data_IF_242796611204
#
_entry.id   IF_242796611204
#
_cell.length_a   1.000
_cell.length_b   1.000
_cell.length_c   1.000
_cell.angle_alpha   90.00
_cell.angle_beta   90.00
_cell.angle_gamma   90.00
#
_symmetry.space_group_name_H-M   'P 1'
#
loop_
_entity.id
_entity.type
_entity.pdbx_description
1 polymer ?
#
# COMPACT_ATOMS: atom_id res chain seq x y z
N UNK A 1 0.70 8.05 -12.29
CA UNK A 1 0.67 6.85 -13.47
C UNK A 1 -0.50 6.01 -12.67
N UNK A 2 -1.38 5.92 -13.15
CA UNK A 2 -2.23 4.66 -13.14
C UNK A 2 -1.73 2.97 -13.18
N UNK A 3 -1.37 2.35 -12.18
CA UNK A 3 -1.78 1.04 -12.45
C UNK A 3 -2.55 0.25 -13.20
N UNK A 4 -3.11 -0.39 -13.86
CA UNK A 4 -3.89 -1.47 -13.69
C UNK A 4 -3.13 -2.47 -13.82
N UNK A 5 -3.30 -3.64 -12.95
CA UNK A 5 -2.53 -4.62 -12.24
C UNK A 5 -3.28 -5.98 -12.63
N UNK A 6 -3.01 -7.06 -13.31
CA UNK A 6 -3.31 -8.31 -13.62
C UNK A 6 -3.70 -8.35 -11.80
N UNK A 7 -5.35 -9.01 -12.52
CA UNK A 7 -6.34 -9.82 -11.58
C UNK A 7 -6.58 -11.10 -11.91
N UNK A 8 -6.04 -12.38 -10.58
CA UNK A 8 -6.47 -13.75 -10.87
C UNK A 8 -7.70 -13.70 -11.06
N UNK A 9 -7.53 -14.33 -12.76
CA UNK A 9 -9.11 -15.16 -12.88
C UNK A 9 -9.52 -16.14 -12.07
N UNK A 10 -10.07 -16.22 -10.85
CA UNK A 10 -11.17 -17.09 -9.93
C UNK A 10 -12.37 -17.70 -10.75
N UNK A 11 -12.57 -18.60 -10.81
CA UNK A 11 -13.81 -19.22 -10.85
C UNK A 11 -14.72 -18.85 -9.95
N UNK A 12 -15.65 -17.72 -10.01
CA UNK A 12 -17.00 -18.17 -9.20
C UNK A 12 -16.64 -17.48 -7.88
N UNK A 13 -15.80 -16.61 -7.02
CA UNK A 13 -16.41 -16.01 -5.92
C UNK A 13 -15.55 -14.30 -5.57
N UNK A 14 -16.71 -13.51 -6.19
CA UNK A 14 -16.15 -12.24 -5.70
C UNK A 14 -16.88 -11.76 -4.57
N UNK A 15 -16.79 -12.76 -3.55
CA UNK A 15 -16.48 -12.41 -2.20
C UNK A 15 -15.76 -12.70 -1.50
N UNK A 16 -15.04 -11.51 -1.35
CA UNK A 16 -13.98 -11.41 -0.29
C UNK A 16 -14.19 -12.10 1.15
N UNK A 17 -13.82 -13.60 0.88
CA UNK A 17 -14.02 -13.94 2.20
C UNK A 17 -12.82 -13.71 3.03
N UNK A 18 -12.84 -12.75 3.46
CA UNK A 18 -12.05 -11.95 4.06
C UNK A 18 -11.82 -12.98 5.95
N UNK A 19 -11.96 -13.92 5.78
CA UNK A 19 -12.31 -14.91 7.16
C UNK A 19 -10.93 -15.70 7.17
N UNK A 20 -9.94 -15.20 8.20
CA UNK A 20 -8.47 -15.52 8.89
C UNK A 20 -7.83 -16.71 8.35
N UNK A 21 -8.69 -17.73 7.55
CA UNK A 21 -7.82 -18.99 7.69
C UNK A 21 -8.16 -19.23 6.15
N UNK A 22 -8.83 -18.82 5.46
CA UNK A 22 -8.64 -19.16 4.02
C UNK A 22 -7.39 -18.85 3.11
N UNK A 23 -6.39 -19.64 2.73
CA UNK A 23 -5.68 -19.37 2.71
C UNK A 23 -5.71 -18.36 1.50
N UNK A 24 -4.81 -17.30 1.49
CA UNK A 24 -4.52 -15.74 1.05
C UNK A 24 -3.65 -16.37 -0.15
N UNK A 25 -4.32 -17.08 -1.14
CA UNK A 25 -4.02 -17.37 -2.40
C UNK A 25 -2.97 -16.33 -2.89
N UNK A 26 -1.45 -16.02 -2.25
CA UNK A 26 -0.17 -15.29 -2.67
C UNK A 26 -0.75 -15.05 -3.99
N UNK A 27 -1.41 -14.19 -4.57
CA UNK A 27 -1.37 -13.84 -6.21
C UNK A 27 0.02 -12.99 -6.38
N UNK A 28 1.29 -13.73 -7.06
CA UNK A 28 2.07 -13.19 -7.32
C UNK A 28 1.87 -12.12 -8.52
N UNK A 29 1.01 -11.90 -9.26
CA UNK A 29 0.82 -11.14 -10.35
C UNK A 29 0.62 -9.78 -10.38
N UNK A 30 -0.12 -9.28 -9.32
CA UNK A 30 -0.46 -8.12 -8.96
C UNK A 30 1.12 -6.99 -8.61
N UNK A 31 1.84 -8.28 -7.65
CA UNK A 31 3.16 -7.88 -7.72
C UNK A 31 3.76 -7.52 -7.59
N UNK A 32 4.02 -8.80 -9.11
CA UNK A 32 4.96 -8.28 -10.30
C UNK A 32 4.64 -7.29 -11.39
N UNK A 33 3.90 -6.49 -11.42
CA UNK A 33 2.98 -5.76 -11.75
C UNK A 33 3.87 -4.22 -11.34
N UNK A 34 3.49 -4.59 -9.90
CA UNK A 34 3.59 -3.27 -9.23
C UNK A 34 5.18 -3.18 -9.15
N UNK A 35 6.58 -4.44 -9.34
CA UNK A 35 7.74 -4.93 -9.22
C UNK A 35 8.14 -3.58 -10.39
N UNK A 36 7.67 -4.52 -11.75
CA UNK A 36 8.01 -3.90 -13.35
C UNK A 36 7.97 -2.50 -12.91
N UNK A 37 6.34 -1.96 -12.61
CA UNK A 37 5.78 -0.89 -13.08
C UNK A 37 6.99 0.36 -12.47
N UNK A 38 7.55 0.32 -11.14
CA UNK A 38 8.38 1.16 -10.22
C UNK A 38 9.91 0.87 -10.89
N UNK A 39 10.46 -0.33 -11.70
CA UNK A 39 11.42 -0.39 -12.22
C UNK A 39 11.41 0.41 -13.82
N UNK A 40 10.18 0.53 -14.69
CA UNK A 40 10.20 1.06 -15.82
C UNK A 40 9.97 2.41 -15.39
N UNK A 41 9.13 3.15 -14.41
CA UNK A 41 9.41 4.67 -14.03
C UNK A 41 10.86 5.18 -13.56
N UNK A 42 11.80 4.02 -12.75
CA UNK A 42 12.95 5.17 -12.65
C UNK A 42 14.03 4.76 -14.44
N UNK A 43 13.64 3.73 -14.77
CA UNK A 43 14.28 3.54 -15.80
C UNK A 43 14.19 4.89 -16.50
N UNK A 44 12.78 5.53 -16.74
CA UNK A 44 12.76 6.50 -17.84
C UNK A 44 12.10 8.28 -16.99
N UNK A 45 12.89 7.89 -15.63
CA UNK A 45 12.74 9.04 -14.64
C UNK A 45 13.28 10.27 -15.12
N UNK A 46 14.37 10.18 -15.92
CA UNK A 46 15.17 11.26 -17.15
C UNK A 46 13.97 12.15 -17.94
N UNK A 47 13.71 10.96 -18.69
CA UNK A 47 12.55 11.31 -20.05
C UNK A 47 11.29 12.17 -19.53
N UNK A 48 10.72 11.25 -18.61
CA UNK A 48 9.28 11.79 -17.55
C UNK A 48 9.70 12.71 -16.88
N UNK A 49 10.92 13.94 -16.70
CA UNK A 49 11.06 14.95 -15.45
C UNK A 49 10.44 14.30 -13.81
N UNK A 50 10.71 12.95 -14.10
CA UNK A 50 10.49 12.85 -12.03
C UNK A 50 11.76 12.08 -11.67
N UNK A 51 11.70 12.57 -10.26
CA UNK A 51 13.09 12.15 -9.46
C UNK A 51 13.04 10.82 -9.15
N UNK A 52 14.10 9.60 -9.56
CA UNK A 52 14.05 8.53 -9.03
C UNK A 52 14.02 8.48 -7.91
N UNK A 53 14.29 8.73 -7.00
CA UNK A 53 14.04 8.76 -5.54
C UNK A 53 12.92 9.44 -4.73
N UNK A 54 11.99 9.75 -5.62
CA UNK A 54 10.73 10.16 -5.13
C UNK A 54 9.65 9.45 -5.66
N UNK A 55 9.86 8.34 -6.10
CA UNK A 55 8.57 7.18 -6.57
C UNK A 55 7.82 6.64 -5.36
N UNK A 56 6.54 7.10 -5.07
CA UNK A 56 5.84 6.36 -3.82
C UNK A 56 4.74 5.60 -4.64
N UNK A 57 4.20 4.91 -3.71
CA UNK A 57 2.45 4.10 -4.17
C UNK A 57 1.86 4.86 -3.09
N UNK A 58 0.48 4.68 -3.97
CA UNK A 58 -0.93 4.80 -3.42
C UNK A 58 -1.99 3.97 -3.83
N UNK A 59 -2.35 2.96 -3.07
CA UNK A 59 -3.70 2.30 -2.98
C UNK A 59 -4.75 2.04 -2.28
N UNK A 60 -6.08 1.60 -2.63
CA UNK A 60 -7.26 1.41 -2.02
C UNK A 60 -7.59 0.53 -1.57
N UNK A 61 -8.16 -0.16 -0.85
CA UNK A 61 -8.84 -1.47 -0.84
C UNK A 61 -7.76 -2.64 -1.07
N UNK A 62 -8.01 -3.43 -1.61
CA UNK A 62 -7.08 -4.37 -2.29
C UNK A 62 -5.87 -4.05 -2.88
N UNK A 63 -5.88 -2.29 -3.21
CA UNK A 63 -4.79 -2.28 -3.93
C UNK A 63 -4.19 -1.42 -2.58
N UNK A 64 -4.62 -1.03 -1.40
CA UNK A 64 -4.02 -0.83 -0.20
C UNK A 64 -3.12 -1.85 0.14
N UNK A 65 -3.83 -3.08 -0.05
CA UNK A 65 -2.95 -4.27 0.02
C UNK A 65 -2.21 -4.49 -0.47
N UNK A 66 -2.23 -4.19 -1.50
CA UNK A 66 -0.90 -4.48 -2.91
C UNK A 66 0.29 -3.32 -2.60
N UNK A 67 0.05 -2.09 -2.04
CA UNK A 67 1.08 -1.35 -1.43
C UNK A 67 1.65 -1.96 -0.19
N UNK A 68 1.41 -2.04 0.70
CA UNK A 68 1.87 -3.37 1.50
C UNK A 68 2.92 -3.91 0.95
N UNK A 69 2.13 -5.05 -0.08
CA UNK A 69 3.45 -6.20 -0.23
C UNK A 69 4.71 -5.50 -1.16
N UNK A 70 4.48 -4.36 -2.41
CA UNK A 70 5.29 -4.07 -2.70
C UNK A 70 6.41 -3.35 -1.88
N UNK A 71 5.93 -2.63 -0.66
CA UNK A 71 6.20 -2.42 0.34
C UNK A 71 7.40 -2.63 1.44
N UNK A 72 7.20 -4.40 1.28
CA UNK A 72 7.53 -5.09 1.80
C UNK A 72 8.46 -5.98 1.17
N UNK A 73 8.28 -6.75 -0.08
CA UNK A 73 8.43 -7.67 -0.82
C UNK A 73 8.85 -7.18 -2.09
N UNK A 74 10.21 -6.39 -1.88
CA UNK A 74 10.79 -5.71 -3.11
C UNK A 74 12.51 -5.73 -2.90
N UNK A 75 12.91 -7.16 -2.61
CA UNK A 75 14.40 -7.41 -2.32
C UNK A 75 14.62 -8.58 -3.30
N UNK A 76 13.64 -8.89 -3.86
CA UNK A 76 13.42 -9.80 -4.66
C UNK A 76 12.49 -9.63 -5.76
N UNK A 77 12.95 -9.61 -7.36
CA UNK A 77 11.93 -9.67 -8.19
C UNK A 77 11.22 -11.05 -8.62
N UNK A 78 9.96 -11.16 -8.55
CA UNK A 78 8.98 -12.46 -8.51
C UNK A 78 8.95 -12.87 -9.70
N UNK A 79 9.76 -12.00 -11.12
CA UNK A 79 9.57 -12.97 -12.60
C UNK A 79 11.39 -12.54 -12.71
N UNK A 80 11.42 -13.61 -14.27
CA UNK A 80 12.21 -13.35 -14.58
C UNK A 80 12.87 -11.88 -15.15
N UNK A 81 13.85 -11.30 -15.25
CA UNK A 81 13.91 -10.21 -15.55
C UNK A 81 13.86 -10.15 -16.86
N UNK A 82 13.54 -9.18 -17.82
CA UNK A 82 12.90 -8.65 -19.19
C UNK A 82 13.83 -7.15 -19.69
N UNK A 83 14.52 -6.81 -19.22
CA UNK A 83 15.44 -5.82 -19.26
C UNK A 83 15.82 -5.08 -18.74
N UNK A 84 16.38 -3.50 -18.59
CA UNK A 84 17.04 -2.61 -17.87
C UNK A 84 16.14 -2.15 -16.88
N UNK A 85 14.88 -1.92 -16.74
CA UNK A 85 14.18 -1.43 -15.73
C UNK A 85 14.71 -2.70 -14.73
N UNK A 86 14.52 -3.66 -14.92
CA UNK A 86 14.64 -5.12 -14.25
C UNK A 86 15.84 -5.29 -12.93
N UNK A 87 17.19 -4.31 -13.44
CA UNK A 87 18.04 -3.97 -12.83
C UNK A 87 18.20 -3.34 -11.90
N UNK A 88 17.15 -2.16 -11.79
CA UNK A 88 16.90 -0.78 -10.30
C UNK A 88 16.09 -1.65 -9.63
N UNK A 89 16.18 -0.75 -8.28
CA UNK A 89 15.24 -1.28 -7.38
C UNK A 89 13.89 -1.35 -7.80
N UNK A 90 13.21 -2.12 -7.06
CA UNK A 90 11.75 -1.77 -7.31
C UNK A 90 11.20 -0.96 -5.64
N UNK A 91 11.62 -0.68 -4.75
CA UNK A 91 11.30 -0.82 -3.20
C UNK A 91 10.80 1.05 -3.68
N UNK A 92 9.79 1.35 -3.35
CA UNK A 92 8.87 2.23 -3.36
C UNK A 92 9.73 3.39 -2.25
N UNK A 93 10.00 5.04 -2.27
CA UNK A 93 10.50 5.42 -1.72
C UNK A 93 9.59 6.39 -0.76
N UNK A 94 8.06 5.66 -1.00
CA UNK A 94 6.98 6.00 0.47
C UNK A 94 5.74 5.16 0.34
N UNK A 95 4.97 5.11 0.94
CA UNK A 95 3.89 4.89 0.47
C UNK A 95 2.48 4.94 1.15
N UNK A 96 1.48 4.82 0.83
CA UNK A 96 -0.13 5.57 0.79
C UNK A 96 -0.73 4.39 1.20
N UNK A 97 -1.30 3.49 2.45
CA UNK A 97 -2.17 2.57 2.18
C UNK A 97 -3.71 3.58 2.51
N UNK A 98 -4.80 2.93 2.01
CA UNK A 98 -6.39 4.03 2.22
C UNK A 98 -6.75 2.78 2.48
N UNK A 99 -8.08 2.49 3.44
CA UNK A 99 -8.47 1.43 3.72
C UNK A 99 -7.91 0.11 3.18
N UNK A 100 -6.90 -0.01 3.73
CA UNK A 100 -6.18 -1.51 3.13
C UNK A 100 -6.54 -2.88 3.75
N UNK A 101 -7.17 -3.76 3.18
CA UNK A 101 -7.83 -5.01 3.34
C UNK A 101 -6.22 -6.27 3.78
N UNK A 102 -6.66 -7.11 4.00
CA UNK A 102 -6.35 -9.20 4.47
C UNK A 102 -4.47 -8.65 5.07
N UNK A 103 -4.44 -7.05 6.03
CA UNK A 103 -3.61 -7.11 6.76
C UNK A 103 -3.36 -8.06 8.36
N UNK A 104 -4.57 -7.30 8.25
CA UNK A 104 -4.19 -8.35 9.60
C UNK A 104 -5.32 -9.92 9.94
N UNK A 105 -4.53 -10.85 10.51
CA UNK A 105 -4.91 -12.23 10.13
C UNK A 105 -5.98 -12.58 11.58
N UNK A 106 -6.76 -11.47 12.02
CA UNK A 106 -7.75 -12.02 13.24
C UNK A 106 -7.44 -12.33 13.96
N UNK A 107 -6.34 -12.12 15.27
CA UNK A 107 -6.02 -12.73 16.19
C UNK A 107 -6.17 -11.41 17.15
N UNK A 108 -6.13 -11.57 18.29
CA UNK A 108 -6.11 -11.03 19.45
C UNK A 108 -4.62 -9.81 19.71
N UNK A 109 -3.69 -10.60 18.96
CA UNK A 109 -2.47 -10.13 19.38
C UNK A 109 -2.06 -8.76 17.98
N UNK A 110 -3.14 -8.60 17.09
CA UNK A 110 -3.06 -7.83 15.57
C UNK A 110 -1.97 -8.17 15.13
N UNK A 111 -1.97 -9.77 15.05
CA UNK A 111 -0.58 -10.01 14.30
C UNK A 111 -0.91 -9.54 12.69
N UNK A 112 0.16 -9.11 12.09
CA UNK A 112 0.33 -8.95 10.83
C UNK A 112 0.16 -9.92 9.82
N UNK A 113 0.04 -10.40 8.54
CA UNK A 113 -0.43 -11.32 7.63
C UNK A 113 1.38 -11.37 7.46
N UNK A 114 1.72 -12.97 7.78
CA UNK A 114 2.86 -13.04 7.06
C UNK A 114 3.41 -12.76 5.53
N UNK A 115 2.80 -12.95 4.53
CA UNK A 115 3.01 -11.92 3.05
C UNK A 115 3.47 -10.68 3.46
N UNK A 116 3.18 -10.11 4.50
CA UNK A 116 3.49 -8.54 4.53
C UNK A 116 4.97 -8.54 5.52
N UNK A 117 6.37 -8.83 5.17
CA UNK A 117 7.53 -9.21 6.06
C UNK A 117 7.87 -7.89 6.16
N UNK A 118 7.58 -6.91 7.06
CA UNK A 118 7.85 -5.70 7.43
C UNK A 118 9.57 -6.04 7.88
N UNK A 119 10.28 -4.85 7.74
CA UNK A 119 11.26 -4.17 8.27
C UNK A 119 11.85 -2.97 8.02
N UNK A 120 12.85 -3.26 8.53
CA UNK A 120 13.69 -1.58 8.68
C UNK A 120 13.54 -0.98 7.35
N UNK A 121 13.94 -2.07 6.10
CA UNK A 121 13.86 -1.08 4.78
C UNK A 121 12.21 -0.91 4.05
N UNK A 122 11.36 -1.13 4.88
CA UNK A 122 10.26 -0.20 4.99
C UNK A 122 10.09 0.74 4.88
N UNK A 123 9.53 1.44 3.42
CA UNK A 123 9.46 2.95 2.80
C UNK A 123 8.70 3.67 4.42
N UNK A 124 8.47 5.03 4.34
CA UNK A 124 7.93 5.39 5.18
C UNK A 124 6.14 5.16 4.17
N UNK A 125 5.72 5.23 5.77
CA UNK A 125 4.37 4.69 5.14
C UNK A 125 3.28 5.84 5.95
N UNK A 126 1.96 6.39 5.04
CA UNK A 126 0.92 7.10 5.67
C UNK A 126 0.07 5.85 5.50
N UNK A 127 -1.23 5.88 6.58
CA UNK A 127 -2.10 4.93 6.31
C UNK A 127 -3.37 5.99 6.90
N UNK A 128 -4.54 4.87 6.55
CA UNK A 128 -6.22 6.42 6.47
C UNK A 128 -7.15 4.85 6.65
N UNK A 129 -7.83 4.98 7.55
CA UNK A 129 -9.09 4.40 7.67
C UNK A 129 -10.71 4.96 8.49
N UNK A 130 -11.20 4.40 8.25
CA UNK A 130 -12.80 4.51 8.49
C UNK A 130 -13.02 3.62 9.49
N UNK A 131 -12.68 4.62 10.96
CA UNK A 131 -13.66 3.42 11.61
C UNK A 131 -15.04 2.33 11.56
N UNK A 132 -16.25 2.82 11.16
CA UNK A 132 -16.94 2.18 10.35
C UNK A 132 -17.32 1.47 8.93
N UNK A 133 -15.92 1.27 8.72
CA UNK A 133 -15.85 0.66 7.73
C UNK A 133 -15.73 -0.91 7.59
N UNK A 134 -16.59 -1.79 7.15
CA UNK A 134 -17.41 -2.70 7.53
C UNK A 134 -17.17 -3.91 6.23
N UNK A 135 -16.07 -3.76 5.52
CA UNK A 135 -15.43 -4.36 4.97
C UNK A 135 -14.44 -4.70 4.77
N UNK A 136 -13.27 -3.78 5.81
CA UNK A 136 -12.35 -3.93 5.43
C UNK A 136 -11.83 -3.13 7.37
N UNK A 137 -12.23 -3.61 7.71
CA UNK A 137 -12.17 -3.34 9.49
C UNK A 137 -10.97 -2.39 9.94
N UNK A 138 -10.89 -1.58 10.71
CA UNK A 138 -9.86 -1.35 11.56
C UNK A 138 -8.67 -1.53 11.50
N UNK A 139 -8.88 -2.53 12.43
CA UNK A 139 -7.66 -3.56 12.89
C UNK A 139 -6.76 -3.92 12.00
N UNK A 140 -6.80 -4.01 10.30
CA UNK A 140 -6.25 -4.18 9.03
C UNK A 140 -4.96 -3.02 9.36
N UNK A 141 -5.08 -1.55 9.61
CA UNK A 141 -4.27 -0.49 9.46
C UNK A 141 -3.84 -0.33 10.88
N UNK A 142 -4.19 -0.94 12.01
CA UNK A 142 -3.73 -0.85 12.86
C UNK A 142 -2.82 -2.11 13.51
N UNK A 143 -3.11 -3.39 12.55
CA UNK A 143 -1.70 -4.30 12.40
C UNK A 143 -0.46 -4.03 11.96
N UNK A 144 -1.22 -3.41 10.70
CA UNK A 144 0.26 -2.86 9.72
C UNK A 144 1.12 -1.74 10.78
N UNK A 145 0.11 -1.00 11.33
CA UNK A 145 0.87 0.16 11.95
C UNK A 145 1.98 -0.17 12.82
N UNK A 146 1.39 -1.30 14.09
CA UNK A 146 1.91 -1.69 14.97
C UNK A 146 3.36 -2.53 14.47
N UNK A 147 2.85 -3.25 13.12
CA UNK A 147 4.40 -4.17 12.64
C UNK A 147 5.56 -3.01 12.26
N UNK A 148 4.94 -2.10 11.42
CA UNK A 148 5.67 -0.71 10.78
C UNK A 148 6.57 0.06 12.45
N UNK A 149 5.91 -0.02 13.24
CA UNK A 149 6.56 0.91 14.52
C UNK A 149 7.41 -0.17 15.22
N UNK A 150 7.30 -1.47 15.41
CA UNK A 150 8.45 -2.42 16.03
C UNK A 150 9.49 -2.18 15.24
N UNK A 151 9.05 -2.49 13.99
CA UNK A 151 10.47 -2.47 12.72
C UNK A 151 11.40 -0.81 12.74
N UNK A 152 10.50 0.05 13.38
CA UNK A 152 11.40 1.50 13.41
C UNK A 152 10.90 2.26 12.38
N UNK A 153 9.98 1.93 11.27
CA UNK A 153 9.81 2.47 10.21
C UNK A 153 8.88 3.86 10.31
N UNK A 154 9.04 4.71 9.86
CA UNK A 154 8.46 6.17 9.87
C UNK A 154 7.21 5.89 9.53
N UNK A 155 6.33 6.10 10.32
CA UNK A 155 4.89 6.03 9.94
C UNK A 155 3.71 6.89 10.35
N UNK A 156 2.77 7.77 9.51
CA UNK A 156 1.66 8.42 10.01
C UNK A 156 0.51 7.43 9.82
N UNK A 157 -0.97 7.46 10.47
CA UNK A 157 -2.17 7.09 10.55
C UNK A 157 -3.06 7.68 10.95
N UNK A 158 -4.24 8.02 10.51
CA UNK A 158 -5.24 8.73 10.72
C UNK A 158 -6.65 7.89 10.69
N UNK A 159 -7.22 7.83 11.80
CA UNK A 159 -8.59 7.10 11.81
C UNK A 159 -9.46 8.02 11.64
N UNK A 160 -10.86 7.81 10.62
CA UNK A 160 -12.29 9.09 10.89
C UNK A 160 -13.32 7.97 11.62
N UNK A 161 -13.84 8.74 12.47
CA UNK A 161 -15.27 7.96 13.39
C UNK A 161 -15.61 7.63 11.64
N UNK A 162 -16.34 8.13 10.81
CA UNK A 162 -16.82 7.64 9.63
C UNK A 162 -16.65 8.17 8.27
N UNK A 163 -16.63 7.19 7.62
CA UNK A 163 -15.89 7.14 6.00
C UNK A 163 -16.44 5.98 5.12
N UNK A 164 -16.95 4.64 5.98
CA UNK A 164 -17.14 3.76 5.63
C UNK A 164 -16.16 3.13 4.73
N UNK A 165 -16.28 2.15 3.96
CA UNK A 165 -15.37 1.62 2.90
C UNK A 165 -15.73 2.19 1.26
N UNK A 166 -14.75 2.25 0.76
CA UNK A 166 -14.53 2.56 -0.76
C UNK A 166 -14.86 4.66 -1.01
N UNK A 167 -13.94 5.55 -0.18
CA UNK A 167 -14.58 6.67 -0.09
C UNK A 167 -13.91 7.05 -1.03
N UNK A 168 -12.72 6.34 -1.48
CA UNK A 168 -12.13 6.91 -2.18
C UNK A 168 -11.41 8.92 -2.17
N UNK A 169 -11.50 8.93 -3.58
CA UNK A 169 -11.53 11.00 -3.60
C UNK A 169 -12.71 11.47 -3.92
N UNK A 170 -14.13 10.77 -3.65
CA UNK A 170 -15.40 11.72 -3.50
C UNK A 170 -15.66 12.77 -2.61
N UNK A 171 -15.73 13.78 -2.99
CA UNK A 171 -16.40 14.52 -1.75
C UNK A 171 -17.30 14.60 -1.41
N UNK A 172 -17.62 14.81 0.28
CA UNK A 172 -19.02 14.39 1.11
C UNK A 172 -18.31 15.89 2.17
N UNK A 173 -19.55 16.06 2.96
CA UNK A 173 -19.40 16.35 4.03
C UNK A 173 -18.84 16.02 5.38
N UNK A 174 -18.41 14.93 5.02
CA UNK A 174 -17.48 13.68 6.28
C UNK A 174 -16.08 14.64 5.99
N UNK A 175 -15.34 14.74 8.17
CA UNK A 175 -13.74 15.33 7.81
C UNK A 175 -12.92 14.22 7.20
N UNK A 176 -13.30 12.73 6.24
CA UNK A 176 -12.68 12.35 5.55
C UNK A 176 -12.88 12.73 4.18
N UNK A 177 -13.20 13.38 3.71
CA UNK A 177 -13.28 13.73 2.86
C UNK A 177 -11.79 14.53 2.04
N UNK A 178 -10.64 15.42 3.25
CA UNK A 178 -9.67 16.37 3.79
C UNK A 178 -8.36 15.47 3.81
N UNK A 179 -8.38 14.05 3.28
CA UNK A 179 -7.61 13.06 3.57
C UNK A 179 -6.16 13.27 2.39
N UNK A 180 -6.77 13.71 1.11
CA UNK A 180 -5.69 14.44 0.43
C UNK A 180 -4.19 15.23 0.67
N UNK A 181 -4.96 16.05 1.68
CA UNK A 181 -4.09 17.67 2.02
C UNK A 181 -3.32 16.74 3.22
N UNK A 182 -4.22 15.74 4.29
CA UNK A 182 -3.36 14.88 4.96
C UNK A 182 -1.80 14.29 4.42
N UNK A 183 -2.50 13.88 3.39
CA UNK A 183 -1.10 12.99 2.85
C UNK A 183 -0.22 14.50 1.77
N UNK A 184 -0.21 15.07 1.07
CA UNK A 184 0.42 16.19 0.42
C UNK A 184 1.07 17.06 2.03
N UNK A 185 0.56 17.05 3.01
CA UNK A 185 1.49 17.55 4.77
C UNK A 185 2.35 16.35 4.60
N UNK A 186 1.92 15.74 4.70
CA UNK A 186 3.00 14.39 5.24
C UNK A 186 3.70 14.34 4.18
N UNK A 187 3.69 14.43 3.21
CA UNK A 187 4.85 14.46 1.67
C UNK A 187 6.13 15.12 2.08
N UNK A 188 5.71 16.60 2.23
CA UNK A 188 6.56 17.86 3.04
C UNK A 188 7.21 16.98 4.38
N UNK A 189 6.79 16.53 5.26
CA UNK A 189 7.73 16.51 6.58
C UNK A 189 8.23 15.11 6.45
N UNK A 190 8.15 14.23 4.77
CA UNK A 190 9.30 13.16 4.61
C UNK A 190 10.32 13.59 3.41
N UNK A 191 9.79 14.81 3.19
CA UNK A 191 10.94 15.61 2.03
C UNK A 191 10.85 15.20 0.48
N UNK A 192 9.40 14.63 0.43
CA UNK A 192 9.41 13.69 -0.96
C UNK A 192 8.45 15.09 -1.80
N UNK A 193 7.83 16.02 -1.15
CA UNK A 193 7.80 17.25 -1.80
C UNK A 193 7.96 18.60 -0.73
N UNK A 194 8.77 19.91 -1.61
CA UNK A 194 8.75 20.85 -0.52
C UNK A 194 7.63 21.02 0.60
N UNK A 195 7.84 21.77 1.46
CA UNK A 195 7.21 21.84 2.78
C UNK A 195 6.44 23.24 2.14
N UNK A 196 4.87 23.10 2.94
CA UNK A 196 4.54 24.41 2.38
C UNK A 196 4.63 25.24 3.46
#
# INVERSE_FOLDING_TARGET
MLLKYRVPSLPYDWHCDCRPNNGLAKSTLPLEDAQRTIGLLRLHAAEWHIDPHKIGVLGFSAGGYLVAEISTDFARRLYEPVDAADKGSCRPDFAVGVYPGHLWIGDETYSLNPNVPVTRQTPPTFLLQAENDKVDGVNQSVAYYIALKKAGVPVEMHLYAQGGHAFGLRRTTLPVTGWPQLVETWLGTIGMIPAN
#
